data_IF_661450520565
#
_entry.id   IF_661450520565
#
_cell.length_a   1.000
_cell.length_b   1.000
_cell.length_c   1.000
_cell.angle_alpha   90.00
_cell.angle_beta   90.00
_cell.angle_gamma   90.00
#
_symmetry.space_group_name_H-M   'P 1'
#
loop_
_entity.id
_entity.type
_entity.pdbx_description
1 polymer ?
#
# COMPACT_ATOMS: atom_id res chain seq x y z
N UNK A 1 18.80 41.08 27.19
CA UNK A 1 17.57 40.85 26.20
C UNK A 1 16.28 41.24 27.34
N UNK A 2 15.57 41.64 26.52
CA UNK A 2 14.52 42.41 27.79
C UNK A 2 13.98 41.22 27.98
N UNK A 3 13.45 40.83 28.85
CA UNK A 3 12.49 39.99 29.93
C UNK A 3 10.91 40.02 29.50
N UNK A 4 10.84 38.82 28.67
CA UNK A 4 9.39 38.17 28.26
C UNK A 4 8.16 38.84 29.35
N UNK A 5 7.61 39.73 29.26
CA UNK A 5 6.39 39.19 30.06
C UNK A 5 5.77 38.02 30.48
N UNK A 6 5.22 37.50 31.49
CA UNK A 6 4.19 36.86 31.66
C UNK A 6 2.88 36.90 31.12
N UNK A 7 1.98 35.55 31.20
CA UNK A 7 0.63 35.91 30.52
C UNK A 7 -0.03 36.29 31.67
N UNK A 8 0.46 36.60 32.87
CA UNK A 8 -0.98 37.28 33.68
C UNK A 8 -0.44 38.33 33.70
N UNK A 9 0.48 39.19 33.69
CA UNK A 9 1.17 40.70 33.20
C UNK A 9 0.39 41.13 31.77
N UNK A 10 0.52 40.23 31.34
CA UNK A 10 -0.15 40.89 29.67
C UNK A 10 -1.64 40.92 29.85
N UNK A 11 -2.04 39.81 30.72
CA UNK A 11 -3.99 40.12 30.89
C UNK A 11 -4.22 41.31 31.58
N UNK A 12 -3.33 41.68 32.58
CA UNK A 12 -3.69 42.77 33.56
C UNK A 12 -3.58 43.98 32.89
N UNK A 13 -2.52 44.57 32.00
CA UNK A 13 -2.44 45.46 31.40
C UNK A 13 -3.48 45.34 30.09
N UNK A 14 -4.39 44.43 29.66
CA UNK A 14 -5.42 44.66 28.72
C UNK A 14 -6.68 44.69 29.59
N UNK A 15 -6.68 44.49 30.88
CA UNK A 15 -8.08 44.95 31.55
C UNK A 15 -7.82 46.36 32.31
N UNK A 16 -6.84 46.96 32.68
CA UNK A 16 -6.32 47.88 33.23
C UNK A 16 -7.09 49.27 31.65
N UNK A 17 -6.40 48.80 30.88
CA UNK A 17 -6.74 49.45 29.36
C UNK A 17 -8.14 49.78 28.92
N UNK A 18 -9.03 48.17 29.67
CA UNK A 18 -10.35 48.26 28.94
C UNK A 18 -11.45 48.73 29.88
N UNK A 19 -10.29 49.13 31.33
CA UNK A 19 -11.07 50.10 32.30
C UNK A 19 -10.97 51.56 32.26
N UNK A 20 -10.40 51.89 30.77
CA UNK A 20 -9.80 53.29 30.65
C UNK A 20 -8.58 54.01 31.51
N UNK A 21 -7.62 53.29 31.68
CA UNK A 21 -6.75 53.76 32.41
C UNK A 21 -5.43 54.34 30.97
N UNK A 22 -4.99 55.32 31.57
CA UNK A 22 -3.84 55.35 30.26
C UNK A 22 -2.18 54.87 30.96
N UNK A 23 -1.58 54.65 29.89
CA UNK A 23 -0.11 54.03 29.91
C UNK A 23 0.46 54.00 30.80
N UNK A 24 0.85 55.41 30.98
CA UNK A 24 1.46 55.97 32.51
C UNK A 24 0.86 55.38 33.81
N UNK A 25 -0.43 55.06 33.88
CA UNK A 25 -1.02 55.01 35.00
C UNK A 25 -0.90 53.32 35.03
N UNK A 26 -0.83 52.22 33.98
CA UNK A 26 -1.08 50.94 33.59
C UNK A 26 0.23 51.13 34.38
N UNK A 27 1.95 51.33 33.64
CA UNK A 27 2.83 51.37 33.79
C UNK A 27 3.45 51.28 35.33
N UNK A 28 2.74 51.92 35.94
CA UNK A 28 3.16 52.48 37.57
C UNK A 28 2.56 51.31 38.29
N UNK A 29 1.17 50.80 37.79
CA UNK A 29 0.53 49.93 38.51
C UNK A 29 1.37 48.44 38.12
N UNK A 30 1.50 48.05 36.99
CA UNK A 30 2.01 46.62 36.82
C UNK A 30 3.25 46.76 36.97
N UNK A 31 4.12 47.78 37.38
CA UNK A 31 5.74 47.71 37.29
C UNK A 31 6.34 47.69 35.90
N UNK A 32 5.72 47.75 35.33
CA UNK A 32 6.85 47.62 34.11
C UNK A 32 7.07 48.67 33.01
N UNK A 33 8.09 48.61 31.84
CA UNK A 33 8.14 49.45 31.30
C UNK A 33 6.95 49.96 30.32
N UNK A 34 6.90 51.44 30.34
CA UNK A 34 6.01 52.50 29.08
C UNK A 34 5.69 51.89 28.24
N UNK A 35 6.91 51.24 27.57
CA UNK A 35 7.28 50.71 26.37
C UNK A 35 6.42 49.31 26.21
N UNK A 36 6.73 48.26 27.07
CA UNK A 36 6.30 47.11 27.44
C UNK A 36 5.01 47.45 27.53
N UNK A 37 4.26 47.98 28.31
CA UNK A 37 2.66 48.62 27.77
C UNK A 37 2.26 49.12 26.77
N UNK A 38 2.56 49.71 25.94
CA UNK A 38 2.66 50.36 24.34
C UNK A 38 2.35 49.12 24.01
N UNK A 39 3.71 48.28 23.42
CA UNK A 39 3.71 47.11 22.94
C UNK A 39 2.59 46.19 23.14
N UNK A 40 2.33 46.00 24.55
CA UNK A 40 1.43 44.63 24.56
C UNK A 40 -0.41 45.84 23.94
N UNK A 41 -0.93 46.63 24.25
CA UNK A 41 -1.83 47.17 24.02
C UNK A 41 -1.96 47.02 22.49
N UNK A 42 -0.51 47.99 21.70
CA UNK A 42 -0.45 47.62 20.61
C UNK A 42 -0.68 46.63 19.68
N UNK A 43 -0.03 45.31 20.65
CA UNK A 43 -0.37 43.88 19.46
C UNK A 43 -1.74 43.31 19.96
N UNK A 44 -2.03 43.81 21.18
CA UNK A 44 -3.61 43.57 20.81
C UNK A 44 -4.65 44.10 20.02
N UNK A 45 -4.91 45.27 20.03
CA UNK A 45 -5.31 46.00 19.05
C UNK A 45 -5.49 45.50 17.71
N UNK A 46 -4.03 45.23 17.21
CA UNK A 46 -3.54 44.94 15.54
C UNK A 46 -4.13 43.41 15.72
N UNK A 47 -4.35 42.52 16.79
CA UNK A 47 -5.03 41.26 16.61
C UNK A 47 -6.43 41.32 16.40
N UNK A 48 -6.90 42.36 16.10
CA UNK A 48 -8.44 42.63 16.35
C UNK A 48 -9.04 42.35 17.84
N UNK A 49 -8.38 42.81 18.97
CA UNK A 49 -9.09 43.04 20.53
C UNK A 49 -9.29 41.06 20.84
N UNK A 50 -8.51 40.01 20.35
CA UNK A 50 -8.73 38.54 20.32
C UNK A 50 -7.76 38.68 21.40
N UNK A 51 -7.81 37.53 21.98
CA UNK A 51 -6.53 36.99 22.66
C UNK A 51 -5.09 37.67 22.61
N UNK A 52 -4.80 38.20 23.86
CA UNK A 52 -3.21 38.99 23.68
C UNK A 52 -2.00 38.17 24.01
N UNK A 53 -2.58 36.68 24.05
CA UNK A 53 -1.26 35.69 24.00
C UNK A 53 -1.12 35.31 22.92
N UNK A 54 -2.30 35.43 21.57
CA UNK A 54 -1.98 35.23 20.32
C UNK A 54 -0.78 35.54 19.42
N UNK A 55 0.43 35.55 19.26
CA UNK A 55 1.64 36.25 18.57
C UNK A 55 1.16 35.37 17.46
N UNK A 56 0.47 36.16 16.64
CA UNK A 56 0.77 36.28 14.66
C UNK A 56 2.30 35.84 14.89
N UNK A 57 2.20 34.25 14.27
CA UNK A 57 3.24 33.65 13.34
C UNK A 57 4.34 35.03 12.55
N UNK A 58 5.36 35.05 12.38
CA UNK A 58 5.69 36.32 11.25
C UNK A 58 5.53 35.71 9.90
N UNK A 59 4.73 36.16 8.94
CA UNK A 59 4.26 35.46 7.37
C UNK A 59 6.13 35.55 7.13
N UNK A 60 6.57 34.43 7.30
CA UNK A 60 8.23 33.85 6.50
C UNK A 60 7.92 34.70 4.97
N UNK A 61 8.17 35.45 4.66
CA UNK A 61 8.46 35.86 3.53
C UNK A 61 8.78 34.45 2.54
N UNK A 62 8.03 34.54 0.79
CA UNK A 62 8.63 33.52 0.32
C UNK A 62 9.57 34.53 -0.89
N UNK A 63 11.09 34.01 0.14
CA UNK A 63 11.83 34.59 -0.23
C UNK A 63 13.35 33.50 -1.53
N UNK A 64 12.70 32.14 -1.38
CA UNK A 64 13.84 31.40 -2.02
C UNK A 64 13.00 30.65 -3.11
N UNK A 65 11.30 31.19 -3.65
CA UNK A 65 10.95 31.14 -5.06
C UNK A 65 9.52 32.12 -5.48
N UNK A 66 9.66 32.69 -6.65
CA UNK A 66 8.78 33.78 -6.99
C UNK A 66 7.84 32.74 -7.81
N UNK A 67 6.21 33.27 -7.61
CA UNK A 67 5.25 32.71 -8.25
C UNK A 67 5.64 31.92 -9.10
N UNK A 68 6.19 32.34 -10.90
CA UNK A 68 6.28 32.03 -11.62
C UNK A 68 7.17 30.42 -11.94
N UNK A 69 8.70 30.88 -10.76
CA UNK A 69 8.92 29.48 -10.54
C UNK A 69 7.96 28.27 -9.72
N UNK A 70 7.20 28.75 -9.05
CA UNK A 70 6.38 27.50 -8.83
C UNK A 70 6.08 27.07 -9.28
N UNK A 71 5.15 27.70 -10.49
CA UNK A 71 4.38 27.55 -11.21
C UNK A 71 5.14 26.03 -12.05
N UNK A 72 6.59 27.01 -13.11
CA UNK A 72 6.93 26.02 -13.61
C UNK A 72 7.72 24.79 -12.89
N UNK A 73 7.78 24.82 -11.62
CA UNK A 73 8.48 23.54 -10.65
C UNK A 73 7.12 22.54 -10.83
N UNK A 74 5.73 23.21 -10.44
CA UNK A 74 4.84 22.31 -10.78
C UNK A 74 4.21 21.42 -11.70
N UNK A 75 3.97 22.33 -12.79
CA UNK A 75 3.87 21.63 -13.98
C UNK A 75 5.45 21.06 -14.66
N UNK A 76 6.15 20.81 -14.52
CA UNK A 76 7.44 19.63 -14.48
C UNK A 76 7.50 18.50 -13.71
N UNK A 77 6.71 18.51 -12.89
CA UNK A 77 6.75 17.87 -11.63
C UNK A 77 5.52 16.52 -12.36
N UNK A 78 4.82 17.57 -12.95
CA UNK A 78 3.65 16.75 -13.33
C UNK A 78 3.54 16.13 -14.64
N UNK A 79 4.41 16.89 -15.12
CA UNK A 79 5.14 15.97 -16.82
C UNK A 79 5.61 14.85 -16.42
N UNK A 80 6.90 14.89 -15.79
CA UNK A 80 7.90 14.43 -15.21
C UNK A 80 7.45 13.58 -13.39
N UNK A 81 6.68 12.75 -13.42
CA UNK A 81 6.66 12.47 -11.93
C UNK A 81 7.17 11.96 -11.16
N UNK A 82 8.27 11.12 -12.23
CA UNK A 82 9.38 10.17 -11.06
C UNK A 82 10.63 11.31 -11.22
N UNK A 83 10.62 12.71 -11.34
CA UNK A 83 12.12 13.33 -11.05
C UNK A 83 12.42 13.48 -9.74
N UNK A 84 13.37 13.46 -9.40
CA UNK A 84 13.29 13.24 -7.24
C UNK A 84 13.54 15.34 -7.53
N UNK A 85 13.16 15.83 -6.14
CA UNK A 85 13.30 17.03 -5.75
C UNK A 85 14.74 17.78 -6.42
N UNK A 86 15.57 17.57 -6.20
CA UNK A 86 17.33 17.40 -6.41
C UNK A 86 17.29 17.70 -8.47
N UNK A 87 16.47 16.68 -8.90
CA UNK A 87 16.50 16.82 -10.44
C UNK A 87 15.56 17.92 -10.86
N UNK A 88 14.66 18.12 -10.38
CA UNK A 88 13.90 19.15 -10.46
C UNK A 88 14.51 20.47 -10.47
N UNK A 89 15.52 20.96 -9.36
CA UNK A 89 15.80 21.76 -8.75
C UNK A 89 17.34 22.26 -9.95
N UNK A 90 17.83 21.09 -10.16
CA UNK A 90 18.65 21.11 -11.43
C UNK A 90 18.37 21.74 -12.58
N UNK A 91 17.38 21.39 -13.52
CA UNK A 91 16.46 21.55 -14.49
C UNK A 91 16.05 22.96 -14.83
N UNK A 92 15.59 23.46 -13.48
CA UNK A 92 14.95 24.60 -13.46
C UNK A 92 15.83 25.82 -12.51
N UNK A 93 17.08 25.08 -12.37
CA UNK A 93 18.15 25.85 -12.30
C UNK A 93 17.95 27.23 -11.01
N UNK A 94 16.86 26.57 -9.77
CA UNK A 94 16.51 27.22 -8.50
C UNK A 94 17.55 27.02 -7.78
N UNK A 95 17.46 28.47 -7.22
CA UNK A 95 19.05 28.32 -5.59
C UNK A 95 17.79 28.00 -4.46
N UNK A 96 16.48 27.80 -4.27
CA UNK A 96 15.44 27.23 -3.23
C UNK A 96 16.57 26.25 -2.60
N UNK A 97 16.36 25.72 -0.93
CA UNK A 97 16.58 24.75 -0.31
C UNK A 97 16.01 23.64 -0.83
N UNK A 98 16.34 21.91 -1.26
CA UNK A 98 15.29 20.55 -1.21
C UNK A 98 14.23 20.85 -0.54
N UNK A 99 14.48 21.27 0.51
CA UNK A 99 13.33 21.41 2.02
C UNK A 99 12.23 22.72 1.62
N UNK A 100 12.22 23.44 1.02
CA UNK A 100 11.59 24.24 -0.06
C UNK A 100 11.40 23.71 -1.15
N UNK A 101 11.58 23.23 -1.89
CA UNK A 101 10.91 22.44 -3.18
C UNK A 101 10.15 21.35 -2.55
N UNK A 102 10.56 20.57 -1.53
CA UNK A 102 9.57 19.55 -1.20
C UNK A 102 8.42 20.25 -0.52
N UNK A 103 8.57 21.23 -0.02
CA UNK A 103 7.26 22.13 0.72
C UNK A 103 6.20 22.30 -0.34
N UNK A 104 7.01 23.66 -1.39
CA UNK A 104 6.00 24.17 -2.70
C UNK A 104 5.61 22.94 -3.65
N UNK A 105 5.76 21.52 -3.66
CA UNK A 105 4.81 20.43 -3.95
C UNK A 105 4.38 19.80 -3.35
N UNK A 106 4.55 19.60 -2.71
CA UNK A 106 3.30 19.45 -1.20
C UNK A 106 2.03 20.39 -0.88
N UNK A 107 2.39 21.57 -1.13
CA UNK A 107 1.20 22.79 -0.70
C UNK A 107 0.44 22.61 -2.05
N UNK A 108 1.09 22.14 -3.32
CA UNK A 108 0.40 22.08 -4.49
C UNK A 108 -0.03 20.53 -4.73
N UNK A 109 -0.32 19.79 -3.70
CA UNK A 109 -0.67 18.42 -3.76
C UNK A 109 0.06 17.32 -3.89
N UNK A 110 1.30 17.86 -4.54
CA UNK A 110 2.14 16.85 -5.02
C UNK A 110 3.22 16.33 -4.08
N UNK A 111 2.78 15.22 -3.44
CA UNK A 111 3.18 14.26 -2.64
C UNK A 111 4.97 13.34 -2.89
N UNK A 112 5.66 12.71 -2.57
CA UNK A 112 6.29 11.67 -2.71
C UNK A 112 6.03 10.66 -2.45
N UNK A 113 5.31 9.93 -2.75
CA UNK A 113 4.71 8.21 -2.64
C UNK A 113 5.56 7.10 -3.20
N UNK A 114 5.51 5.80 -2.65
CA UNK A 114 6.32 4.88 -3.85
C UNK A 114 5.06 4.70 -4.83
N UNK A 115 5.70 4.42 -6.40
CA UNK A 115 5.30 3.92 -6.75
C UNK A 115 4.36 2.98 -7.20
N UNK A 116 3.46 2.34 -7.10
CA UNK A 116 2.94 0.88 -7.42
C UNK A 116 3.57 0.11 -8.36
N UNK A 117 4.00 -1.24 -8.10
CA UNK A 117 4.30 -2.13 -8.87
C UNK A 117 3.49 -2.90 -9.58
N UNK A 118 3.04 -3.08 -10.99
CA UNK A 118 2.38 -3.59 -11.71
C UNK A 118 3.04 -4.02 -12.99
N UNK A 119 2.90 -5.38 -13.37
CA UNK A 119 3.35 -6.15 -14.86
C UNK A 119 3.05 -4.67 -15.77
N UNK A 120 4.17 -4.91 -16.55
CA UNK A 120 4.04 -4.31 -18.14
C UNK A 120 3.31 -4.95 -18.98
N UNK A 121 2.07 -4.32 -19.00
CA UNK A 121 1.37 -4.64 -20.33
C UNK A 121 1.48 -4.34 -21.81
N UNK A 122 1.12 -5.34 -23.01
CA UNK A 122 1.69 -4.98 -24.05
C UNK A 122 -0.30 -4.60 -24.65
N UNK A 123 -0.18 -3.91 -25.58
CA UNK A 123 -1.53 -3.49 -26.40
C UNK A 123 -2.35 -5.02 -26.38
N UNK A 124 -1.87 -6.35 -26.92
CA UNK A 124 -2.41 -7.36 -26.67
C UNK A 124 -2.95 -7.78 -25.44
N UNK A 125 -1.70 -7.75 -24.76
CA UNK A 125 -2.70 -8.11 -22.87
C UNK A 125 -3.63 -7.39 -22.36
N UNK A 126 -3.64 -6.08 -22.97
CA UNK A 126 -4.86 -5.27 -22.45
C UNK A 126 -6.01 -5.46 -22.47
N UNK A 127 -6.34 -5.79 -24.43
CA UNK A 127 -6.95 -5.67 -25.27
C UNK A 127 -7.29 -7.43 -24.69
N UNK A 128 -7.07 -8.31 -24.34
CA UNK A 128 -7.36 -9.42 -23.64
C UNK A 128 -7.44 -9.43 -22.99
N UNK A 129 -6.96 -9.13 -21.75
CA UNK A 129 -8.10 -8.43 -20.38
C UNK A 129 -9.56 -8.04 -20.29
N UNK A 130 -9.81 -6.84 -21.44
CA UNK A 130 -10.54 -6.21 -21.54
C UNK A 130 -11.90 -7.35 -21.61
N UNK A 131 -11.44 -7.84 -23.03
CA UNK A 131 -12.55 -8.74 -23.72
C UNK A 131 -12.81 -10.25 -22.86
N UNK A 132 -11.95 -10.51 -21.96
CA UNK A 132 -11.87 -11.49 -20.70
C UNK A 132 -13.28 -10.55 -19.87
N UNK A 133 -13.23 -9.37 -19.30
CA UNK A 133 -13.83 -9.01 -18.52
C UNK A 133 -15.05 -8.40 -18.76
N UNK A 134 -15.27 -8.04 -20.29
CA UNK A 134 -16.29 -7.92 -21.09
C UNK A 134 -17.40 -9.52 -20.84
N UNK A 135 -16.39 -10.61 -21.36
CA UNK A 135 -17.46 -11.92 -21.19
C UNK A 135 -17.70 -11.97 -19.88
N UNK A 136 -16.92 -11.49 -18.65
CA UNK A 136 -16.99 -12.30 -17.24
C UNK A 136 -17.72 -11.23 -16.71
N UNK A 137 -18.44 -10.35 -16.86
CA UNK A 137 -18.94 -9.41 -16.04
C UNK A 137 -20.05 -9.68 -15.37
N UNK A 138 -20.22 -9.01 -13.74
CA UNK A 138 -21.29 -9.61 -13.05
C UNK A 138 -22.70 -8.47 -13.59
N UNK A 139 -22.46 -7.35 -14.37
CA UNK A 139 -23.14 -6.79 -14.00
C UNK A 139 -23.30 -6.12 -16.01
N UNK A 140 -23.01 -6.97 -16.82
CA UNK A 140 -23.34 -6.97 -18.08
C UNK A 140 -24.71 -5.25 -18.40
N UNK A 141 -24.12 -5.22 -19.48
CA UNK A 141 -25.02 -4.30 -20.48
C UNK A 141 -26.57 -4.99 -20.66
N UNK A 142 -27.85 -4.61 -20.93
CA UNK A 142 -29.22 -4.56 -20.80
C UNK A 142 -28.88 -6.09 -22.03
N UNK A 143 -29.75 -7.09 -21.62
CA UNK A 143 -29.40 -8.67 -21.98
C UNK A 143 -28.21 -9.04 -22.28
N UNK A 144 -27.37 -9.11 -21.67
CA UNK A 144 -26.69 -9.97 -20.93
C UNK A 144 -26.41 -10.81 -20.25
N UNK A 145 -25.92 -11.84 -19.95
CA UNK A 145 -26.12 -12.79 -18.74
C UNK A 145 -25.11 -12.24 -17.88
N UNK A 146 -25.28 -12.13 -16.55
CA UNK A 146 -24.11 -11.82 -15.26
C UNK A 146 -23.32 -13.27 -15.13
N UNK A 147 -22.41 -12.94 -14.59
CA UNK A 147 -21.03 -13.67 -14.48
C UNK A 147 -20.91 -13.96 -12.99
N UNK A 148 -21.24 -14.88 -12.13
CA UNK A 148 -21.31 -15.21 -10.71
C UNK A 148 -19.43 -15.41 -10.46
N UNK A 149 -19.03 -14.43 -9.98
CA UNK A 149 -17.40 -14.81 -9.22
C UNK A 149 -17.02 -15.10 -8.26
N UNK A 150 -18.47 -15.65 -7.31
CA UNK A 150 -18.45 -16.67 -6.15
C UNK A 150 -18.25 -17.97 -6.64
N UNK A 151 -18.73 -18.32 -7.89
CA UNK A 151 -18.26 -19.93 -8.34
C UNK A 151 -17.06 -20.18 -8.98
N UNK A 152 -15.95 -19.42 -9.08
CA UNK A 152 -14.42 -19.26 -9.13
C UNK A 152 -13.44 -19.45 -8.27
N UNK A 153 -13.04 -20.86 -8.07
CA UNK A 153 -12.04 -21.30 -7.09
C UNK A 153 -10.63 -21.17 -7.27
N UNK A 154 -10.24 -19.97 -7.25
CA UNK A 154 -8.44 -19.56 -7.78
C UNK A 154 -7.68 -20.42 -6.98
N UNK A 155 -6.64 -20.72 -7.99
CA UNK A 155 -5.55 -21.11 -7.40
C UNK A 155 -4.38 -20.78 -7.92
N UNK A 156 -3.09 -20.75 -7.11
CA UNK A 156 -1.40 -20.29 -7.72
C UNK A 156 -0.79 -20.74 -6.36
N UNK A 157 0.71 -20.61 -7.26
CA UNK A 157 1.76 -21.02 -6.70
C UNK A 157 2.66 -19.95 -6.13
N UNK A 158 2.60 -19.94 -4.46
CA UNK A 158 3.76 -18.45 -4.08
C UNK A 158 4.91 -19.48 -3.30
N UNK A 159 6.25 -18.19 -3.70
CA UNK A 159 6.88 -18.71 -3.06
C UNK A 159 7.35 -17.95 -1.42
N UNK A 160 7.44 -18.60 -0.58
CA UNK A 160 7.76 -18.23 0.79
C UNK A 160 9.14 -18.01 1.57
N UNK A 161 9.84 -17.05 1.68
CA UNK A 161 10.95 -16.80 1.96
C UNK A 161 11.48 -16.11 3.56
N UNK A 162 11.81 -16.80 4.11
CA UNK A 162 12.52 -16.39 5.84
C UNK A 162 13.07 -15.17 5.55
N UNK A 163 13.04 -14.63 4.69
CA UNK A 163 13.59 -13.12 4.71
C UNK A 163 12.36 -12.06 3.70
N UNK A 164 11.03 -12.49 3.83
CA UNK A 164 10.03 -11.98 3.66
C UNK A 164 9.26 -11.01 4.47
N UNK A 165 10.69 -10.67 4.94
CA UNK A 165 10.28 -9.15 6.07
C UNK A 165 9.67 -8.06 5.02
N UNK A 166 8.83 -7.23 5.68
CA UNK A 166 8.14 -6.19 5.25
C UNK A 166 9.13 -4.97 5.22
N UNK A 167 9.22 -4.12 5.00
CA UNK A 167 10.43 -2.70 5.24
C UNK A 167 10.25 -2.43 5.95
N UNK A 168 10.84 -3.02 7.29
CA UNK A 168 11.33 -2.70 8.78
C UNK A 168 11.41 -1.42 8.98
N UNK A 169 10.75 -0.55 10.06
CA UNK A 169 11.51 0.52 9.91
C UNK A 169 12.10 0.63 11.41
N UNK A 170 13.31 1.18 11.67
CA UNK A 170 14.13 1.25 12.65
C UNK A 170 13.98 2.57 13.22
N UNK A 171 13.66 3.04 14.67
CA UNK A 171 13.50 4.52 15.17
C UNK A 171 14.61 4.58 15.67
N UNK A 172 15.61 5.76 15.49
CA UNK A 172 16.79 5.89 16.24
C UNK A 172 17.60 7.51 16.06
N UNK A 173 18.47 7.95 17.02
CA UNK A 173 18.77 9.16 16.74
C UNK A 173 19.40 9.50 15.15
N UNK A 174 19.58 10.70 14.88
CA UNK A 174 19.91 11.26 13.02
C UNK A 174 21.45 10.20 12.63
N UNK A 175 22.48 10.24 14.20
CA UNK A 175 24.05 10.29 13.86
C UNK A 175 23.90 8.62 14.66
N UNK A 176 22.84 7.75 14.92
CA UNK A 176 22.98 6.14 15.19
C UNK A 176 22.83 5.26 14.27
N UNK A 177 23.29 5.66 12.53
CA UNK A 177 22.74 4.90 11.79
C UNK A 177 23.45 3.41 11.63
N UNK A 178 24.61 3.19 12.33
CA UNK A 178 25.93 2.55 12.27
C UNK A 178 25.75 2.03 13.36
N UNK A 179 25.08 2.44 14.77
CA UNK A 179 25.22 1.57 15.77
C UNK A 179 24.81 -0.43 15.46
N UNK A 180 25.37 -1.00 16.15
CA UNK A 180 24.88 -2.12 15.81
C UNK A 180 23.28 -2.76 15.86
N UNK A 181 23.09 -1.98 17.24
CA UNK A 181 21.39 -2.80 17.35
C UNK A 181 20.40 -1.66 16.37
N UNK A 182 21.09 -1.29 15.88
CA UNK A 182 20.29 -0.75 14.38
C UNK A 182 20.44 -0.99 13.07
N UNK A 183 21.67 -2.55 13.08
CA UNK A 183 21.38 -2.50 11.66
C UNK A 183 20.65 -3.86 11.66
N UNK A 184 19.96 -4.61 10.77
CA UNK A 184 19.79 -5.37 10.42
C UNK A 184 20.31 -6.43 9.87
N UNK A 185 21.37 -7.55 9.97
CA UNK A 185 22.46 -8.20 9.54
C UNK A 185 21.70 -8.28 8.05
N UNK A 186 22.46 -8.39 7.15
CA UNK A 186 21.91 -8.96 5.95
C UNK A 186 22.63 -10.61 5.87
N UNK A 187 21.34 -11.99 6.44
CA UNK A 187 21.88 -13.53 6.06
C UNK A 187 21.62 -13.60 5.28
N UNK A 188 22.31 -13.63 3.87
CA UNK A 188 21.59 -13.67 2.49
C UNK A 188 22.15 -15.30 2.59
N UNK A 189 23.07 -15.89 2.89
CA UNK A 189 23.61 -17.37 3.44
C UNK A 189 22.76 -17.96 4.15
N UNK A 190 21.82 -17.71 4.93
CA UNK A 190 20.72 -18.24 5.69
C UNK A 190 19.28 -18.44 4.94
N UNK A 191 19.46 -17.70 3.92
CA UNK A 191 17.97 -17.68 3.00
C UNK A 191 17.65 -18.38 2.60
N UNK A 192 15.91 -19.28 3.62
CA UNK A 192 15.55 -20.87 3.31
C UNK A 192 14.09 -20.13 2.32
N UNK A 193 13.91 -20.78 1.66
CA UNK A 193 12.96 -20.06 0.60
C UNK A 193 12.10 -21.63 0.28
N UNK A 194 10.59 -21.71 0.37
CA UNK A 194 9.76 -22.93 -0.32
C UNK A 194 8.93 -22.21 -1.06
N UNK A 195 8.30 -23.21 -1.58
CA UNK A 195 7.23 -22.38 -2.85
C UNK A 195 5.94 -23.61 -2.57
N UNK A 196 4.45 -23.10 -2.04
CA UNK A 196 3.45 -23.77 -1.51
C UNK A 196 2.41 -23.37 -3.13
N UNK A 197 1.39 -24.49 -3.06
CA UNK A 197 0.61 -24.31 -4.19
C UNK A 197 -0.97 -24.00 -3.14
N UNK A 198 -1.97 -23.36 -3.49
CA UNK A 198 -3.03 -23.32 -2.29
C UNK A 198 -4.39 -22.70 -3.41
N UNK A 199 -5.47 -23.16 -3.57
CA UNK A 199 -7.00 -22.83 -3.77
C UNK A 199 -7.72 -22.30 -2.77
N UNK A 200 -8.66 -21.12 -3.37
CA UNK A 200 -9.71 -20.38 -2.23
C UNK A 200 -10.59 -20.63 -2.79
N UNK A 201 -11.58 -20.50 -2.60
CA UNK A 201 -13.01 -19.91 -3.03
C UNK A 201 -14.16 -19.47 -2.26
N UNK A 202 -15.33 -18.92 -2.78
CA UNK A 202 -16.08 -18.09 -1.32
C UNK A 202 -16.34 -18.85 -0.35
N UNK A 203 -16.30 -19.91 -0.37
CA UNK A 203 -16.07 -20.94 1.02
C UNK A 203 -15.04 -20.57 1.66
N UNK A 204 -14.35 -20.24 1.49
CA UNK A 204 -13.03 -20.52 2.29
C UNK A 204 -11.92 -20.95 1.44
N UNK A 205 -10.51 -20.52 2.47
CA UNK A 205 -9.15 -21.40 1.94
C UNK A 205 -9.70 -23.07 1.93
N UNK A 206 -9.50 -23.28 0.68
CA UNK A 206 -8.93 -25.12 0.74
C UNK A 206 -8.05 -25.31 0.92
N UNK A 207 -7.08 -26.68 0.04
CA UNK A 207 -5.89 -27.08 0.97
C UNK A 207 -4.41 -26.39 0.02
N UNK A 208 -3.40 -26.77 0.97
CA UNK A 208 -2.60 -26.49 0.82
C UNK A 208 -1.44 -27.03 1.22
N UNK A 209 -0.19 -26.87 -0.39
CA UNK A 209 0.51 -28.23 -0.64
C UNK A 209 1.84 -27.64 -0.88
N UNK A 210 2.86 -28.59 -0.24
CA UNK A 210 4.53 -27.69 -0.22
C UNK A 210 4.70 -28.85 -1.73
N UNK A 211 5.12 -27.42 -2.56
CA UNK A 211 5.40 -27.52 -4.13
C UNK A 211 7.14 -27.90 -3.10
N UNK A 212 7.47 -29.67 -4.30
CA UNK A 212 9.14 -29.93 -3.66
C UNK A 212 10.39 -29.66 -4.95
N UNK A 213 10.53 -29.05 -5.05
CA UNK A 213 11.51 -28.86 -6.17
C UNK A 213 10.90 -27.95 -7.41
N UNK A 214 11.48 -28.03 -8.56
CA UNK A 214 10.91 -27.78 -9.88
C UNK A 214 9.52 -28.50 -10.60
N UNK A 215 8.42 -27.98 -10.46
CA UNK A 215 7.30 -28.83 -11.24
C UNK A 215 7.67 -28.88 -12.64
N UNK A 216 7.38 -29.59 -13.47
CA UNK A 216 6.66 -29.89 -14.35
C UNK A 216 5.30 -29.85 -15.12
N UNK A 217 4.65 -30.17 -15.94
CA UNK A 217 2.94 -30.60 -16.28
C UNK A 217 2.80 -32.29 -15.76
N UNK A 218 3.53 -33.23 -15.77
CA UNK A 218 3.19 -34.49 -15.15
C UNK A 218 3.23 -34.55 -13.64
N UNK A 219 4.63 -33.43 -13.22
CA UNK A 219 4.44 -33.95 -11.99
C UNK A 219 3.39 -32.66 -10.97
N UNK A 220 2.66 -31.80 -12.00
CA UNK A 220 1.54 -30.78 -11.38
C UNK A 220 0.26 -31.62 -11.69
N UNK A 221 0.30 -31.89 -12.79
CA UNK A 221 -1.03 -33.19 -12.94
C UNK A 221 -0.85 -34.28 -11.82
N UNK A 222 -0.07 -35.14 -11.19
CA UNK A 222 0.24 -36.13 -10.70
C UNK A 222 -0.61 -35.31 -8.79
N UNK A 223 0.75 -34.35 -8.37
CA UNK A 223 0.40 -33.63 -7.34
C UNK A 223 -0.44 -32.80 -6.73
N UNK A 224 -0.65 -31.99 -7.91
CA UNK A 224 -1.76 -30.84 -7.70
C UNK A 224 -2.65 -31.38 -8.03
N UNK A 225 -3.22 -31.61 -9.57
CA UNK A 225 -4.36 -31.81 -9.80
C UNK A 225 -5.32 -33.11 -9.09
N UNK A 226 -4.44 -34.04 -9.58
CA UNK A 226 -5.38 -35.78 -9.18
C UNK A 226 -5.24 -35.64 -7.46
N UNK A 227 -4.43 -34.78 -6.99
CA UNK A 227 -4.07 -35.13 -5.61
C UNK A 227 -5.44 -33.67 -4.78
N UNK A 228 -5.13 -32.68 -5.42
CA UNK A 228 -5.71 -31.93 -4.73
C UNK A 228 -7.32 -31.15 -5.15
N UNK A 229 -6.65 -30.91 -6.05
CA UNK A 229 -8.19 -30.53 -7.32
C UNK A 229 -9.05 -31.57 -7.49
N UNK A 230 -9.03 -32.50 -7.84
CA UNK A 230 -10.10 -33.39 -8.03
C UNK A 230 -10.83 -33.49 -6.76
N UNK A 231 -10.36 -33.57 -5.25
CA UNK A 231 -10.91 -33.90 -4.59
C UNK A 231 -12.23 -32.60 -3.99
N UNK A 232 -11.21 -31.38 -4.36
CA UNK A 232 -11.56 -30.20 -3.70
C UNK A 232 -13.10 -29.68 -4.77
N UNK A 233 -13.21 -29.75 -6.28
CA UNK A 233 -13.83 -29.75 -7.35
C UNK A 233 -14.95 -30.56 -7.09
N UNK A 234 -14.87 -32.27 -6.75
CA UNK A 234 -15.44 -33.25 -6.36
C UNK A 234 -16.62 -33.08 -5.14
N UNK A 235 -15.60 -32.31 -4.36
CA UNK A 235 -16.68 -31.55 -3.00
C UNK A 235 -17.36 -29.79 -3.22
N UNK A 236 -17.34 -29.32 -4.47
CA UNK A 236 -17.78 -28.39 -4.78
C UNK A 236 -17.70 -28.40 -6.05
N UNK A 237 -19.36 -29.12 -6.87
CA UNK A 237 -19.24 -29.12 -8.33
C UNK A 237 -19.71 -28.49 -8.90
N UNK A 238 -20.35 -27.37 -8.63
CA UNK A 238 -20.86 -25.73 -8.68
C UNK A 238 -19.42 -24.57 -9.26
N UNK A 239 -18.27 -25.31 -8.52
CA UNK A 239 -17.21 -23.99 -9.05
C UNK A 239 -16.65 -24.24 -9.96
N UNK A 240 -15.83 -23.30 -10.55
CA UNK A 240 -14.98 -23.42 -12.00
C UNK A 240 -13.76 -23.26 -11.60
N UNK A 241 -12.86 -24.08 -11.77
CA UNK A 241 -11.47 -24.19 -11.37
C UNK A 241 -10.51 -23.29 -12.31
N UNK A 242 -9.77 -22.20 -11.72
CA UNK A 242 -9.13 -20.97 -12.07
C UNK A 242 -7.45 -21.53 -11.51
N UNK A 243 -7.01 -21.41 -13.01
CA UNK A 243 -5.26 -21.38 -12.70
C UNK A 243 -4.70 -20.17 -13.99
N UNK A 244 -2.87 -19.70 -13.70
CA UNK A 244 -3.04 -18.81 -14.71
C UNK A 244 -2.79 -19.45 -16.09
N UNK A 245 -1.98 -18.88 -16.74
CA UNK A 245 -1.09 -18.84 -17.90
C UNK A 245 0.28 -19.73 -17.70
N UNK A 246 1.05 -20.00 -16.73
CA UNK A 246 2.25 -20.72 -16.67
C UNK A 246 2.35 -21.83 -17.61
N UNK A 247 3.98 -22.02 -18.34
CA UNK A 247 3.99 -23.18 -19.56
C UNK A 247 2.96 -24.35 -19.05
N UNK A 248 3.36 -24.65 -17.91
CA UNK A 248 2.87 -26.08 -17.57
C UNK A 248 1.08 -26.19 -17.02
N UNK A 249 1.01 -25.06 -17.18
CA UNK A 249 -0.93 -25.26 -16.84
C UNK A 249 -1.65 -25.11 -18.58
N UNK A 250 -0.85 -24.62 -19.21
CA UNK A 250 -1.10 -24.49 -20.78
C UNK A 250 -0.65 -25.58 -21.82
N UNK A 251 0.19 -26.56 -21.19
CA UNK A 251 0.73 -27.72 -22.12
C UNK A 251 -0.21 -28.74 -22.34
N UNK A 252 -0.31 -29.02 -23.36
CA UNK A 252 -1.03 -29.89 -24.10
C UNK A 252 -1.78 -31.35 -23.29
N UNK A 253 -0.56 -31.51 -22.30
CA UNK A 253 -0.43 -32.89 -21.16
C UNK A 253 -1.65 -32.05 -19.87
N UNK A 254 -1.32 -31.43 -19.41
CA UNK A 254 -2.05 -30.85 -18.54
C UNK A 254 -3.74 -30.87 -19.09
N UNK A 255 -3.73 -29.60 -20.68
CA UNK A 255 -4.92 -29.52 -21.17
C UNK A 255 -6.16 -30.94 -21.03
N UNK A 256 -5.47 -32.00 -21.64
CA UNK A 256 -5.82 -33.23 -21.44
C UNK A 256 -6.10 -33.90 -20.24
N UNK A 257 -4.84 -33.88 -19.37
CA UNK A 257 -5.20 -34.56 -18.12
C UNK A 257 -6.38 -33.99 -17.48
N UNK A 258 -6.84 -32.37 -17.03
CA UNK A 258 -7.91 -32.20 -16.60
C UNK A 258 -9.04 -32.39 -17.67
N UNK A 259 -9.21 -32.12 -18.73
CA UNK A 259 -10.33 -32.81 -19.48
C UNK A 259 -10.91 -34.22 -18.88
N UNK A 260 -10.09 -34.78 -18.67
CA UNK A 260 -10.43 -35.74 -18.35
C UNK A 260 -10.53 -36.42 -16.77
N UNK A 261 -10.45 -34.82 -16.37
CA UNK A 261 -10.92 -35.06 -15.05
C UNK A 261 -12.23 -34.85 -14.43
N UNK A 262 -12.84 -34.47 -15.59
CA UNK A 262 -13.97 -34.02 -15.91
C UNK A 262 -14.94 -32.46 -14.75
N UNK A 263 -13.70 -31.95 -14.07
CA UNK A 263 -14.49 -31.08 -13.58
C UNK A 263 -14.62 -29.89 -14.89
N UNK A 264 -15.27 -28.24 -14.05
CA UNK A 264 -15.52 -26.90 -14.92
C UNK A 264 -14.55 -26.45 -14.75
N UNK A 265 -13.64 -25.54 -15.67
CA UNK A 265 -12.43 -24.68 -15.67
C UNK A 265 -13.16 -23.32 -16.24
N UNK A 266 -12.34 -22.36 -15.63
CA UNK A 266 -12.52 -20.94 -15.81
C UNK A 266 -11.57 -20.83 -17.44
N UNK A 267 -11.97 -20.77 -18.41
CA UNK A 267 -11.42 -20.58 -20.28
C UNK A 267 -10.91 -18.94 -19.97
N UNK A 268 -9.82 -18.81 -20.95
CA UNK A 268 -9.27 -17.49 -21.41
C UNK A 268 -8.64 -16.60 -20.43
N UNK A 269 -8.32 -17.58 -18.78
CA UNK A 269 -7.70 -16.31 -18.02
C UNK A 269 -6.98 -15.46 -18.76
N UNK A 270 -6.85 -14.34 -18.62
CA UNK A 270 -5.77 -12.98 -19.62
C UNK A 270 -4.36 -13.18 -18.83
N UNK A 271 -3.22 -13.33 -19.54
CA UNK A 271 -2.23 -13.33 -19.33
C UNK A 271 -2.03 -11.80 -18.35
N UNK A 272 -0.81 -12.26 -17.43
CA UNK A 272 -0.32 -10.77 -16.53
C UNK A 272 -1.64 -10.04 -15.59
N UNK A 273 -2.37 -11.18 -15.44
CA UNK A 273 -3.72 -10.47 -14.46
C UNK A 273 -3.66 -10.72 -13.37
N UNK A 274 -2.64 -10.96 -12.27
CA UNK A 274 -2.14 -11.16 -10.77
C UNK A 274 -3.59 -10.57 -9.95
N UNK A 275 -3.44 -9.38 -10.32
CA UNK A 275 -4.39 -8.05 -10.00
C UNK A 275 -5.95 -8.79 -9.99
N UNK A 276 -6.43 -10.04 -11.14
CA UNK A 276 -7.77 -9.81 -10.90
C UNK A 276 -7.92 -11.21 -10.14
N UNK A 277 -6.54 -12.02 -9.71
CA UNK A 277 -6.61 -13.43 -9.20
C UNK A 277 -6.93 -13.11 -7.94
N UNK A 278 -7.92 -13.47 -7.02
CA UNK A 278 -8.09 -13.43 -5.77
C UNK A 278 -6.79 -13.70 -4.63
N UNK A 279 -6.27 -14.76 -4.79
CA UNK A 279 -5.59 -15.66 -3.78
C UNK A 279 -4.12 -14.86 -4.01
N UNK A 280 -3.65 -13.87 -4.65
CA UNK A 280 -2.69 -12.84 -4.58
C UNK A 280 -3.16 -12.31 -3.13
N UNK A 281 -4.15 -11.90 -2.98
CA UNK A 281 -4.79 -11.30 -1.99
C UNK A 281 -4.40 -11.99 -0.67
N UNK A 282 -4.57 -13.60 -0.56
CA UNK A 282 -4.78 -14.01 0.18
C UNK A 282 -3.22 -14.34 0.54
N UNK A 283 -2.44 -14.81 -0.19
CA UNK A 283 -0.82 -15.01 -0.39
C UNK A 283 -0.09 -13.39 0.82
N UNK A 284 -0.42 -12.16 0.20
CA UNK A 284 -0.75 -11.32 0.98
C UNK A 284 -0.99 -11.24 2.95
N UNK A 285 -2.14 -11.73 3.02
CA UNK A 285 -2.53 -11.96 4.16
C UNK A 285 -1.65 -13.17 4.82
N UNK A 286 -1.23 -14.67 4.21
CA UNK A 286 -0.56 -15.05 4.57
C UNK A 286 0.93 -14.88 5.57
N UNK A 287 1.87 -13.77 4.06
CA UNK A 287 2.83 -13.36 4.63
C UNK A 287 2.95 -12.14 6.05
N UNK A 288 2.13 -11.71 5.80
CA UNK A 288 1.47 -11.09 6.87
C UNK A 288 1.16 -11.80 8.60
N UNK A 289 0.77 -12.67 8.23
CA UNK A 289 0.82 -13.74 9.59
C UNK A 289 1.90 -14.50 9.99
N UNK A 290 2.73 -14.68 8.89
CA UNK A 290 4.17 -15.18 8.93
C UNK A 290 4.98 -13.78 9.70
N UNK A 291 4.62 -12.60 9.76
CA UNK A 291 5.87 -11.90 9.90
C UNK A 291 6.31 -11.97 11.74
N UNK A 292 7.25 -11.70 11.97
CA UNK A 292 7.79 -12.10 13.30
C UNK A 292 7.58 -13.54 13.63
N UNK A 293 7.52 -14.43 12.77
CA UNK A 293 7.19 -16.11 13.29
C UNK A 293 7.88 -16.93 12.70
N UNK A 294 9.10 -16.39 11.57
CA UNK A 294 9.85 -16.95 10.33
C UNK A 294 11.24 -17.06 11.01
N UNK A 295 11.11 -15.89 11.99
CA UNK A 295 12.95 -15.03 11.67
C UNK A 295 13.73 -16.16 12.58
N UNK A 296 13.16 -17.07 13.58
CA UNK A 296 13.85 -18.11 13.98
C UNK A 296 14.54 -20.04 13.60
N UNK A 297 14.69 -19.77 12.41
CA UNK A 297 14.26 -21.19 11.79
C UNK A 297 15.71 -21.29 11.30
N UNK A 298 16.29 -22.59 12.21
CA UNK A 298 17.43 -23.00 12.21
C UNK A 298 17.82 -24.33 12.24
N UNK A 299 18.78 -24.99 11.84
CA UNK A 299 19.21 -26.18 12.11
C UNK A 299 19.09 -26.95 10.32
N UNK A 300 19.31 -28.60 10.73
CA UNK A 300 19.06 -28.72 9.25
C UNK A 300 17.98 -29.13 8.23
N UNK A 301 16.68 -29.27 8.45
CA UNK A 301 15.38 -29.59 8.29
C UNK A 301 14.60 -27.54 8.33
N UNK A 302 15.28 -26.69 7.59
CA UNK A 302 14.54 -25.47 7.31
C UNK A 302 13.35 -25.63 6.84
N UNK A 303 13.57 -26.44 5.71
CA UNK A 303 12.33 -26.36 4.65
C UNK A 303 11.20 -26.86 5.48
N UNK A 304 11.39 -28.00 6.16
CA UNK A 304 10.46 -28.74 6.75
C UNK A 304 9.43 -27.26 7.89
N UNK A 305 10.37 -26.71 8.65
CA UNK A 305 9.90 -26.11 9.60
C UNK A 305 9.39 -24.58 9.01
N UNK A 306 10.01 -23.99 8.34
CA UNK A 306 9.33 -23.25 7.18
C UNK A 306 7.72 -23.54 6.79
N UNK A 307 7.50 -25.05 6.14
CA UNK A 307 6.65 -24.82 5.75
C UNK A 307 5.87 -25.44 6.44
N UNK A 308 5.79 -26.25 8.25
CA UNK A 308 5.17 -25.90 8.87
C UNK A 308 4.56 -24.67 10.27
N UNK A 309 5.41 -23.76 9.83
CA UNK A 309 4.50 -22.10 10.13
C UNK A 309 3.76 -21.77 9.02
N UNK A 310 4.34 -21.92 7.85
CA UNK A 310 3.16 -21.47 6.84
C UNK A 310 1.66 -22.31 6.41
N UNK A 311 2.15 -23.79 7.11
CA UNK A 311 0.85 -24.37 7.42
C UNK A 311 0.03 -24.21 8.44
N UNK A 312 0.29 -23.78 9.98
CA UNK A 312 -0.22 -23.09 11.12
C UNK A 312 -1.11 -21.56 10.72
N UNK A 313 0.21 -20.67 9.89
CA UNK A 313 -0.60 -19.61 8.96
C UNK A 313 -2.24 -19.46 8.26
N UNK A 314 -1.61 -20.33 7.35
CA UNK A 314 -2.80 -20.71 6.60
C UNK A 314 -4.04 -21.58 7.00
N UNK A 315 -3.40 -22.52 8.16
CA UNK A 315 -4.99 -23.09 9.21
C UNK A 315 -5.20 -22.06 9.75
N UNK A 316 -5.07 -20.67 10.37
CA UNK A 316 -5.50 -19.68 11.18
C UNK A 316 -6.42 -18.64 9.88
N UNK A 317 -6.26 -18.90 8.83
CA UNK A 317 -7.08 -17.88 7.78
C UNK A 317 -8.00 -18.97 7.65
N UNK A 318 -8.03 -20.19 7.40
CA UNK A 318 -8.77 -21.24 7.21
C UNK A 318 -10.04 -21.37 8.04
N UNK A 319 -9.45 -21.33 9.57
CA UNK A 319 -10.42 -21.53 10.58
C UNK A 319 -11.17 -20.24 10.65
N UNK A 320 -11.47 -19.38 9.68
CA UNK A 320 -12.20 -18.08 9.24
C UNK A 320 -13.30 -18.33 8.60
N UNK A 321 -13.46 -19.51 8.09
CA UNK A 321 -14.16 -20.00 7.16
C UNK A 321 -14.42 -19.01 5.71
N UNK A 322 -15.60 -18.54 5.25
CA UNK A 322 -15.98 -17.40 4.26
C UNK A 322 -15.52 -16.46 4.29
N UNK A 323 -15.57 -15.76 5.63
CA UNK A 323 -15.28 -14.33 6.19
C UNK A 323 -13.82 -14.18 5.64
N UNK A 324 -13.02 -14.84 6.09
CA UNK A 324 -11.30 -14.72 4.77
C UNK A 324 -11.37 -14.34 3.86
N UNK A 325 -12.30 -14.47 2.86
CA UNK A 325 -12.20 -14.34 1.68
C UNK A 325 -13.57 -13.47 1.28
N UNK A 326 -14.52 -13.19 2.13
CA UNK A 326 -15.82 -12.48 1.16
C UNK A 326 -15.43 -10.93 0.76
N UNK A 327 -14.85 -10.38 1.66
CA UNK A 327 -14.73 -8.93 1.10
C UNK A 327 -13.69 -9.08 -0.45
N UNK A 328 -12.66 -10.02 -0.93
CA UNK A 328 -12.47 -10.06 -1.88
C UNK A 328 -13.56 -10.24 -2.90
N UNK A 329 -13.91 -11.79 -2.88
CA UNK A 329 -15.10 -11.57 -3.88
C UNK A 329 -16.13 -10.55 -4.23
N UNK A 330 -16.25 -9.96 -3.02
CA UNK A 330 -17.34 -8.80 -3.58
C UNK A 330 -16.77 -7.69 -3.87
N UNK A 331 -15.02 -7.71 -4.09
CA UNK A 331 -14.32 -6.59 -5.06
C UNK A 331 -14.46 -6.81 -6.27
N UNK A 332 -14.62 -8.14 -6.90
CA UNK A 332 -14.48 -8.46 -8.07
C UNK A 332 -15.34 -7.44 -9.17
N UNK A 333 -16.55 -7.37 -8.82
CA UNK A 333 -17.34 -6.54 -9.76
C UNK A 333 -16.84 -5.06 -10.14
N UNK A 334 -15.70 -4.46 -8.68
CA UNK A 334 -14.92 -3.14 -9.01
C UNK A 334 -13.86 -3.22 -10.46
N UNK A 335 -13.26 -4.78 -9.88
CA UNK A 335 -12.05 -5.19 -10.60
C UNK A 335 -12.52 -5.30 -11.98
N UNK A 336 -13.63 -6.02 -12.06
CA UNK A 336 -14.02 -6.00 -13.82
C UNK A 336 -14.00 -4.80 -14.46
N UNK A 337 -15.00 -4.08 -13.30
CA UNK A 337 -15.49 -2.52 -14.15
C UNK A 337 -14.41 -1.71 -14.21
N UNK A 338 -13.42 -1.55 -13.51
CA UNK A 338 -12.66 -1.13 -13.65
C UNK A 338 -11.15 -1.48 -14.93
N UNK A 339 -11.36 -3.09 -15.05
CA UNK A 339 -10.56 -3.35 -16.35
C UNK A 339 -11.07 -2.50 -17.76
N UNK A 340 -12.37 -2.70 -17.75
CA UNK A 340 -13.59 -2.10 -18.49
C UNK A 340 -12.83 -1.25 -19.05
N UNK A 341 -13.17 0.27 -17.95
CA UNK A 341 -13.45 1.40 -17.92
C UNK A 341 -12.11 2.33 -18.11
N UNK A 342 -10.95 0.97 -18.04
CA UNK A 342 -9.47 1.61 -18.36
C UNK A 342 -8.69 1.07 -19.41
N UNK A 343 -9.58 0.55 -19.72
CA UNK A 343 -8.62 -0.34 -21.77
C UNK A 343 -8.00 -1.49 -20.93
N UNK A 344 -8.38 -2.26 -20.22
CA UNK A 344 -7.50 -3.55 -19.91
C UNK A 344 -6.32 -3.14 -18.98
N UNK A 345 -5.94 -2.12 -18.56
CA UNK A 345 -4.88 -1.41 -17.68
C UNK A 345 -5.07 -2.24 -16.07
N UNK A 346 -3.77 -2.32 -15.45
CA UNK A 346 -4.05 -2.86 -14.25
C UNK A 346 -5.37 -1.73 -13.17
N UNK A 347 -5.56 -3.17 -12.05
CA UNK A 347 -6.57 -2.43 -11.39
C UNK A 347 -5.80 -1.76 -9.96
N UNK A 348 -6.59 -1.17 -9.50
CA UNK A 348 -5.69 -1.01 -7.89
C UNK A 348 -5.68 -1.79 -6.61
N UNK A 349 -5.80 -2.68 -7.18
CA UNK A 349 -5.67 -4.04 -6.12
C UNK A 349 -4.81 -4.55 -6.63
#
# INVERSE_FOLDING_TARGET
>A
MPRLLDNETIWEIIVLHKRGWNYSRIHREVHVSRHAVTCTIGRWIRNGRRDPLLRPKPRRKKTATNEGQDDELIELSREEPFLTPRELKARLNLTASLTTIKRRLRAAGLGGYRPPHKPSLTEAHRRERKEFCENHNPDPPIGGLPFDWNRVAFSDECIICTSDHGVRWVRRPRNARWEERYIVEDTRSSRTSISVWGIISSRGLGPLVLVQGRMNSEQYCRRIIRGEVVQYMDANPDLLYQQDNASIHRSRYTQDFIRRCGFAVLNGWPAKSPDLSLIENVWHDLKRELDGKIEDITGRDKKGQLFDKVSEAWDTLRNKGPEAVTHLYESMPRRIKWVIEHDGGPTPY
#
